data_IF_216081256730
#
_entry.id   IF_216081256730
#
_cell.length_a   1.000
_cell.length_b   1.000
_cell.length_c   1.000
_cell.angle_alpha   90.00
_cell.angle_beta   90.00
_cell.angle_gamma   90.00
#
_symmetry.space_group_name_H-M   'P 1'
#
loop_
_entity.id
_entity.type
_entity.pdbx_description
1 polymer ?
#
# COMPACT_ATOMS: atom_id res chain seq x y z
N UNK A 1 -44.73 -9.01 -20.25
CA UNK A 1 -44.04 -9.17 -19.15
C UNK A 1 -45.52 -9.52 -17.71
N UNK A 2 -45.14 -10.08 -16.52
CA UNK A 2 -46.08 -10.21 -15.58
C UNK A 2 -45.49 -8.92 -14.19
N UNK A 3 -46.85 -8.13 -14.37
CA UNK A 3 -46.06 -7.25 -12.64
C UNK A 3 -46.04 -7.72 -11.58
N UNK A 4 -44.95 -7.30 -11.50
CA UNK A 4 -44.21 -8.19 -9.82
C UNK A 4 -45.46 -7.09 -8.69
N UNK A 5 -45.84 -6.74 -8.55
CA UNK A 5 -46.97 -5.78 -7.58
C UNK A 5 -48.17 -6.12 -7.69
N UNK A 6 -48.91 -6.25 -8.69
CA UNK A 6 -50.35 -6.71 -9.52
C UNK A 6 -50.71 -7.95 -10.13
N UNK A 7 -49.56 -8.94 -10.49
CA UNK A 7 -50.00 -9.76 -11.33
C UNK A 7 -50.43 -9.78 -12.57
N UNK A 8 -50.63 -8.98 -13.10
CA UNK A 8 -51.29 -8.62 -14.51
C UNK A 8 -50.84 -8.18 -15.52
N UNK A 9 -50.93 -9.00 -16.91
CA UNK A 9 -49.96 -9.09 -18.05
C UNK A 9 -49.74 -8.43 -18.25
N UNK A 10 -48.63 -7.63 -19.17
CA UNK A 10 -48.33 -5.94 -19.47
C UNK A 10 -47.80 -5.91 -20.48
N UNK A 11 -47.93 -5.11 -21.67
CA UNK A 11 -46.44 -5.49 -23.05
C UNK A 11 -45.35 -5.02 -22.58
N UNK A 12 -44.15 -5.52 -23.09
CA UNK A 12 -42.77 -5.55 -22.85
C UNK A 12 -42.05 -3.98 -22.65
N UNK A 13 -42.91 -3.22 -23.48
CA UNK A 13 -42.70 -1.76 -23.33
C UNK A 13 -43.14 -0.86 -22.60
N UNK A 14 -43.35 -1.07 -22.15
CA UNK A 14 -44.37 -0.73 -20.95
C UNK A 14 -43.29 0.19 -20.05
N UNK A 15 -42.95 1.35 -18.68
CA UNK A 15 -42.33 1.79 -18.48
C UNK A 15 -43.03 2.05 -17.04
N UNK A 16 -44.46 1.93 -17.11
CA UNK A 16 -45.35 2.12 -15.95
C UNK A 16 -46.44 0.98 -16.33
N UNK A 17 -46.71 0.20 -14.91
CA UNK A 17 -47.70 -0.63 -14.96
C UNK A 17 -49.85 0.28 -15.02
N UNK A 18 -49.57 0.01 -16.66
CA UNK A 18 -51.18 0.49 -16.95
C UNK A 18 -52.45 0.29 -15.49
N UNK A 19 -52.38 -0.65 -14.75
CA UNK A 19 -53.20 -1.33 -13.98
C UNK A 19 -52.99 -0.76 -12.50
N UNK A 20 -51.81 -0.59 -12.50
CA UNK A 20 -51.42 0.05 -10.82
C UNK A 20 -50.48 0.92 -10.67
N UNK A 21 -49.78 2.14 -11.72
CA UNK A 21 -50.04 3.30 -11.73
C UNK A 21 -48.12 3.05 -10.90
N UNK A 22 -47.29 1.86 -11.14
CA UNK A 22 -45.76 1.78 -10.69
C UNK A 22 -45.08 1.17 -11.84
N UNK A 23 -43.69 2.53 -11.36
CA UNK A 23 -43.01 2.20 -12.76
C UNK A 23 -42.59 0.65 -12.36
N UNK A 24 -42.09 -0.13 -13.33
CA UNK A 24 -41.70 -1.22 -13.72
C UNK A 24 -39.94 -1.49 -13.89
N UNK A 25 -39.54 -1.94 -13.42
CA UNK A 25 -37.78 -2.00 -13.34
C UNK A 25 -37.85 -2.15 -14.73
N UNK A 26 -36.81 -0.86 -15.51
CA UNK A 26 -36.41 -1.34 -16.40
C UNK A 26 -35.34 -2.29 -16.57
N UNK A 27 -35.02 -3.48 -17.80
CA UNK A 27 -33.89 -3.73 -17.35
C UNK A 27 -32.59 -3.45 -17.61
N UNK A 28 -32.74 -2.25 -17.75
CA UNK A 28 -30.79 -1.87 -18.44
C UNK A 28 -30.87 -1.11 -17.45
N UNK A 29 -31.73 -0.41 -16.34
CA UNK A 29 -31.14 0.01 -14.90
C UNK A 29 -31.10 -1.18 -13.72
N UNK A 30 -31.13 -2.16 -13.66
CA UNK A 30 -30.75 -3.27 -13.26
C UNK A 30 -29.36 -3.77 -13.49
N UNK A 31 -29.53 -3.98 -14.59
CA UNK A 31 -28.60 -4.79 -15.45
C UNK A 31 -26.75 -3.97 -15.07
N UNK A 32 -27.08 -2.27 -15.48
CA UNK A 32 -26.11 -1.08 -14.94
C UNK A 32 -25.90 -1.07 -13.65
N UNK A 33 -26.87 -1.38 -12.68
CA UNK A 33 -26.28 -1.45 -11.42
C UNK A 33 -25.66 -2.35 -10.48
N UNK A 34 -26.08 -3.74 -11.48
CA UNK A 34 -25.77 -5.40 -10.79
C UNK A 34 -23.58 -4.92 -11.48
N UNK A 35 -23.85 -4.70 -12.55
CA UNK A 35 -21.97 -4.32 -13.21
C UNK A 35 -21.47 -3.42 -12.62
N UNK A 36 -22.20 -2.37 -12.03
CA UNK A 36 -21.75 -1.07 -11.53
C UNK A 36 -21.29 -1.62 -9.90
N UNK A 37 -21.77 -2.62 -9.57
CA UNK A 37 -21.66 -3.50 -7.96
C UNK A 37 -20.47 -4.16 -8.14
N UNK A 38 -20.77 -4.99 -8.82
CA UNK A 38 -19.48 -6.24 -9.32
C UNK A 38 -18.21 -5.27 -9.98
N UNK A 39 -18.32 -3.86 -10.33
CA UNK A 39 -17.44 -3.16 -10.66
C UNK A 39 -16.49 -2.76 -9.54
N UNK A 40 -17.47 -2.25 -8.66
CA UNK A 40 -17.13 -1.28 -7.70
C UNK A 40 -16.80 -2.62 -6.22
N UNK A 41 -17.17 -4.01 -7.11
CA UNK A 41 -16.05 -5.12 -5.66
C UNK A 41 -14.69 -5.44 -5.25
N UNK A 42 -14.55 -4.63 -4.27
CA UNK A 42 -12.99 -4.38 -4.40
C UNK A 42 -11.97 -5.90 -4.59
N UNK A 43 -11.49 -6.03 -6.16
CA UNK A 43 -10.10 -7.07 -5.94
C UNK A 43 -9.30 -6.82 -5.12
N UNK A 44 -8.87 -7.53 -4.48
CA UNK A 44 -7.97 -7.68 -3.47
C UNK A 44 -6.55 -7.36 -4.12
N UNK A 45 -6.32 -7.93 -5.50
CA UNK A 45 -5.43 -7.97 -6.10
C UNK A 45 -4.76 -6.58 -6.36
N UNK A 46 -5.33 -5.53 -7.24
CA UNK A 46 -5.23 -4.21 -7.19
C UNK A 46 -4.56 -3.28 -5.81
N UNK A 47 -5.30 -3.53 -4.87
CA UNK A 47 -4.83 -3.19 -3.69
C UNK A 47 -3.06 -3.50 -3.30
N UNK A 48 -2.99 -4.80 -3.54
CA UNK A 48 -1.35 -5.30 -3.93
C UNK A 48 -0.76 -4.91 -4.54
N UNK A 49 -1.27 -4.89 -5.83
CA UNK A 49 0.03 -4.30 -6.62
C UNK A 49 0.38 -2.71 -6.62
N UNK A 50 -1.06 -1.88 -5.91
CA UNK A 50 -0.60 -0.36 -5.70
C UNK A 50 0.43 -0.70 -4.23
N UNK A 51 -0.10 -1.11 -3.30
CA UNK A 51 1.18 -1.46 -2.22
C UNK A 51 2.74 -2.35 -2.28
N UNK A 52 2.63 -2.78 -3.33
CA UNK A 52 4.00 -3.31 -3.81
C UNK A 52 4.74 -2.14 -4.95
N UNK A 53 4.05 -1.65 -5.77
CA UNK A 53 4.72 -0.12 -6.72
C UNK A 53 4.87 1.06 -5.32
N UNK A 54 4.26 1.44 -4.31
CA UNK A 54 4.47 2.42 -3.57
C UNK A 54 5.40 1.60 -2.87
N UNK A 55 5.82 0.27 -2.28
CA UNK A 55 7.05 -0.59 -1.28
C UNK A 55 8.40 -0.43 -2.65
N UNK A 56 8.40 -0.64 -3.80
CA UNK A 56 9.50 -0.73 -4.79
C UNK A 56 10.15 1.19 -4.53
N UNK A 57 9.44 1.77 -5.23
CA UNK A 57 10.06 3.06 -5.25
C UNK A 57 10.41 3.81 -3.75
N UNK A 58 9.68 3.56 -2.58
CA UNK A 58 9.92 4.10 -1.59
C UNK A 58 11.37 3.73 -0.69
N UNK A 59 11.78 2.04 -1.19
CA UNK A 59 12.64 1.45 -1.06
C UNK A 59 14.09 2.19 -1.89
N UNK A 60 13.34 2.47 -3.46
CA UNK A 60 14.68 2.54 -4.08
C UNK A 60 15.08 4.11 -3.74
N UNK A 61 14.02 4.96 -3.32
CA UNK A 61 14.65 6.42 -2.51
C UNK A 61 15.01 6.55 -1.16
N UNK A 62 15.42 4.98 -0.68
CA UNK A 62 15.27 4.93 0.51
C UNK A 62 17.43 4.92 0.14
N UNK A 63 17.23 3.78 -0.33
CA UNK A 63 18.68 3.32 -1.09
C UNK A 63 19.77 4.22 -1.79
N UNK A 64 18.82 5.03 -2.42
CA UNK A 64 19.38 6.54 -3.31
C UNK A 64 19.90 7.75 -2.22
N UNK A 65 18.93 8.02 -1.01
CA UNK A 65 19.56 8.86 0.12
C UNK A 65 21.04 8.86 0.65
N UNK A 66 21.67 7.64 0.90
CA UNK A 66 23.03 7.72 1.22
C UNK A 66 24.00 8.19 0.64
N UNK A 67 23.58 7.78 -1.17
CA UNK A 67 24.48 8.74 -1.96
C UNK A 67 24.12 10.59 -2.39
N UNK A 68 22.81 10.95 -1.92
CA UNK A 68 22.98 11.87 -2.15
C UNK A 68 23.85 12.91 -0.32
N UNK A 69 24.34 12.05 0.39
CA UNK A 69 24.84 12.61 1.90
C UNK A 69 23.71 13.10 2.71
N UNK A 70 22.18 12.47 2.53
CA UNK A 70 20.86 12.47 3.17
C UNK A 70 21.25 11.49 4.29
N UNK A 71 20.34 11.16 5.31
CA UNK A 71 20.08 10.51 6.41
C UNK A 71 19.38 9.25 5.50
N UNK A 72 18.98 8.38 5.52
CA UNK A 72 18.18 7.21 5.11
C UNK A 72 16.96 7.12 6.10
N UNK A 73 16.93 7.68 6.92
CA UNK A 73 15.68 7.61 7.93
C UNK A 73 14.83 8.60 7.49
N UNK A 74 15.11 9.67 6.67
CA UNK A 74 14.36 10.21 6.55
C UNK A 74 13.52 9.66 5.04
N UNK A 75 13.67 8.68 4.77
CA UNK A 75 13.04 8.17 3.35
C UNK A 75 11.92 7.03 4.37
N UNK A 76 12.21 6.89 5.60
CA UNK A 76 10.85 6.30 6.74
C UNK A 76 9.45 6.90 6.44
N UNK A 77 9.78 8.17 6.31
CA UNK A 77 8.31 8.83 6.36
C UNK A 77 7.63 8.53 4.85
N UNK A 78 8.40 8.68 3.70
CA UNK A 78 7.93 8.59 2.39
C UNK A 78 7.23 6.70 2.38
N UNK A 79 8.11 6.30 2.85
CA UNK A 79 7.47 4.56 2.79
C UNK A 79 6.14 4.48 3.04
N UNK A 80 5.61 5.29 4.35
CA UNK A 80 4.44 5.17 4.64
C UNK A 80 3.29 5.77 3.80
N UNK A 81 3.77 7.32 3.05
CA UNK A 81 2.78 7.50 2.29
C UNK A 81 3.00 7.02 0.82
N UNK A 82 3.84 6.53 0.65
CA UNK A 82 3.97 6.14 -1.12
C UNK A 82 3.49 4.44 -1.07
N UNK A 83 3.84 3.72 0.31
CA UNK A 83 2.50 2.15 0.36
C UNK A 83 1.09 2.94 0.57
N UNK A 84 0.74 3.57 0.90
CA UNK A 84 -0.90 4.25 1.44
C UNK A 84 -1.28 4.55 0.26
N UNK A 85 -0.89 5.13 -0.23
CA UNK A 85 -0.89 6.06 -1.91
C UNK A 85 -1.20 5.51 -2.88
N UNK A 86 -0.08 4.53 -3.35
CA UNK A 86 -0.35 3.40 -4.26
C UNK A 86 -1.41 2.25 -3.70
N UNK A 87 -1.79 2.02 -3.03
CA UNK A 87 -2.60 0.40 -2.74
C UNK A 87 -4.12 1.45 -2.93
N UNK A 88 -4.35 2.95 -2.74
CA UNK A 88 -5.46 3.87 -2.62
C UNK A 88 -5.63 4.11 -4.23
N UNK A 89 -4.76 4.53 -5.16
CA UNK A 89 -4.75 4.72 -7.00
C UNK A 89 -5.13 3.66 -7.43
N UNK A 90 -4.82 2.39 -7.16
CA UNK A 90 -5.86 1.01 -7.65
C UNK A 90 -6.82 0.38 -6.89
N UNK A 91 -7.08 1.17 -5.61
CA UNK A 91 -8.91 0.62 -4.74
C UNK A 91 -9.27 2.00 -4.49
N UNK A 92 -10.34 1.94 -4.94
CA UNK A 92 -11.12 3.30 -4.63
C UNK A 92 -11.80 3.08 -3.14
N UNK A 93 -11.90 1.79 -2.77
CA UNK A 93 -12.37 2.07 -1.40
C UNK A 93 -11.55 0.88 -0.16
N UNK A 94 -10.78 1.47 0.35
CA UNK A 94 -9.87 0.21 1.53
C UNK A 94 -10.57 -0.35 2.35
N UNK A 95 -10.39 -1.92 1.87
CA UNK A 95 -10.87 -3.32 2.67
C UNK A 95 -9.89 -3.35 3.64
N UNK A 96 -10.64 -3.67 4.58
CA UNK A 96 -9.39 -4.45 6.19
C UNK A 96 -8.27 -5.06 5.21
N UNK A 97 -8.67 -6.22 4.86
CA UNK A 97 -6.91 -7.01 4.21
C UNK A 97 -6.36 -6.00 3.44
N UNK A 98 -6.96 -4.75 2.66
CA UNK A 98 -6.16 -3.99 2.17
C UNK A 98 -5.21 -3.53 3.20
N UNK A 99 -5.57 -3.11 4.05
CA UNK A 99 -4.95 -2.24 5.09
C UNK A 99 -3.92 -3.03 5.14
N UNK A 100 -4.22 -4.42 6.40
CA UNK A 100 -3.02 -5.51 6.42
C UNK A 100 -2.07 -5.55 5.87
N UNK A 101 -2.22 -5.76 3.87
CA UNK A 101 -1.37 -5.63 3.01
C UNK A 101 -0.37 -4.42 3.24
N UNK A 102 -0.62 -2.95 3.52
CA UNK A 102 0.04 -1.71 3.10
C UNK A 102 0.88 -2.24 4.80
N UNK A 103 0.27 -2.42 5.53
CA UNK A 103 1.45 -2.73 7.16
C UNK A 103 2.35 -3.70 6.68
N UNK A 104 1.83 -4.83 6.28
CA UNK A 104 2.97 -5.91 5.99
C UNK A 104 4.45 -5.17 5.01
N UNK A 105 3.72 -4.59 4.16
CA UNK A 105 5.04 -4.02 3.24
C UNK A 105 5.42 -2.61 3.86
N UNK A 106 4.74 -1.89 4.11
CA UNK A 106 5.44 -0.95 5.35
C UNK A 106 6.56 -1.59 6.53
N UNK A 107 6.46 -2.78 7.23
CA UNK A 107 7.49 -3.20 7.40
C UNK A 107 8.49 -3.85 6.90
N UNK A 108 8.12 -4.30 5.62
CA UNK A 108 9.17 -4.97 4.89
C UNK A 108 10.07 -4.29 4.33
N UNK A 109 9.29 -3.49 3.95
CA UNK A 109 10.24 -2.16 2.88
C UNK A 109 11.56 -1.35 3.64
N UNK A 110 11.39 -1.30 4.69
CA UNK A 110 12.75 -0.48 5.23
C UNK A 110 13.70 -1.60 5.56
N UNK A 111 13.25 -2.50 5.84
CA UNK A 111 14.61 -3.71 6.58
C UNK A 111 15.06 -4.27 5.07
N UNK A 112 14.41 -4.25 4.39
CA UNK A 112 15.18 -4.78 2.64
C UNK A 112 15.46 -3.61 2.20
N UNK A 113 15.38 -2.37 2.39
CA UNK A 113 16.33 -0.99 1.57
C UNK A 113 17.58 -1.10 2.95
N UNK A 114 17.17 -1.23 4.48
CA UNK A 114 18.55 -1.41 5.05
C UNK A 114 19.49 -2.22 4.72
N UNK A 115 19.35 -3.35 4.68
CA UNK A 115 20.19 -4.45 4.14
C UNK A 115 20.61 -4.04 2.58
N UNK A 116 19.95 -3.49 1.78
CA UNK A 116 20.22 -2.99 0.40
C UNK A 116 21.61 -2.29 0.54
N UNK A 117 21.35 -1.10 1.41
CA UNK A 117 22.39 0.12 1.81
C UNK A 117 23.72 -0.92 2.29
N UNK A 118 23.21 -1.30 3.42
CA UNK A 118 24.41 -2.15 4.40
C UNK A 118 25.50 -3.04 3.06
N UNK A 119 24.85 -3.62 2.18
CA UNK A 119 25.67 -4.51 0.97
C UNK A 119 26.13 -3.20 0.22
N UNK A 120 25.50 -2.73 -0.33
CA UNK A 120 26.40 -1.46 -1.48
C UNK A 120 27.42 -0.83 -0.43
N UNK A 121 27.19 -0.56 0.81
CA UNK A 121 28.54 -0.04 1.64
C UNK A 121 29.77 -1.17 1.81
N UNK A 122 28.94 -1.98 1.92
CA UNK A 122 30.40 -3.45 2.22
C UNK A 122 30.91 -3.29 0.96
N UNK A 123 30.25 -3.69 -0.22
CA UNK A 123 31.01 -3.93 -1.76
C UNK A 123 32.26 -2.30 -1.95
N UNK A 124 31.26 -0.68 -1.60
CA UNK A 124 32.44 0.55 -1.73
C UNK A 124 33.43 0.36 -0.52
N UNK A 125 33.29 0.08 0.53
CA UNK A 125 33.96 -0.18 1.51
C UNK A 125 35.00 -1.34 1.48
N UNK A 126 34.94 -2.34 1.42
CA UNK A 126 35.73 -3.49 1.74
C UNK A 126 35.93 -4.47 0.67
N UNK A 127 37.20 -4.13 0.27
CA UNK A 127 37.62 -4.84 -1.54
C UNK A 127 38.66 -5.85 -1.02
N UNK A 128 38.87 -5.61 0.31
CA UNK A 128 39.85 -7.28 0.77
C UNK A 128 39.42 -7.60 2.48
N UNK A 129 39.44 -8.82 2.44
CA UNK A 129 39.09 -9.17 4.04
C UNK A 129 40.12 -10.25 4.33
N UNK A 130 41.12 -10.25 5.16
CA UNK A 130 41.86 -11.41 5.61
C UNK A 130 42.67 -11.61 4.77
N UNK A 131 43.36 -10.81 3.71
CA UNK A 131 44.18 -10.89 2.75
C UNK A 131 43.72 -11.50 1.13
N UNK A 132 42.71 -11.70 1.03
CA UNK A 132 41.22 -12.05 -0.01
C UNK A 132 40.70 -11.04 -0.36
N UNK A 133 40.93 -10.65 -1.82
CA UNK A 133 40.16 -9.78 -2.58
C UNK A 133 38.51 -10.34 -2.58
N UNK A 134 38.22 -9.68 -1.91
CA UNK A 134 36.51 -10.07 -2.41
C UNK A 134 35.64 -9.31 -3.54
N UNK A 135 35.67 -9.90 -4.33
CA UNK A 135 34.83 -9.35 -5.20
C UNK A 135 33.44 -10.63 -5.73
N UNK A 136 32.36 -9.80 -4.60
CA UNK A 136 31.22 -10.16 -4.81
C UNK A 136 30.13 -9.37 -5.39
N UNK A 137 29.24 -10.01 -6.10
CA UNK A 137 27.99 -9.10 -6.49
C UNK A 137 26.95 -8.65 -5.78
N UNK A 138 26.27 -8.17 -6.13
CA UNK A 138 25.44 -6.85 -5.10
C UNK A 138 24.87 -8.22 -4.37
N UNK A 139 23.41 -9.00 -5.00
CA UNK A 139 22.76 -10.11 -5.04
C UNK A 139 23.76 -11.02 -3.04
N UNK A 140 24.95 -11.28 -3.95
CA UNK A 140 25.91 -12.33 -3.06
C UNK A 140 26.24 -11.61 -1.63
N UNK A 141 26.60 -10.33 -1.48
CA UNK A 141 26.88 -9.04 -0.66
C UNK A 141 25.60 -9.15 0.50
N UNK A 142 24.21 -8.88 -0.15
CA UNK A 142 23.02 -8.66 0.57
C UNK A 142 22.43 -9.90 1.16
N UNK A 143 22.88 -11.07 0.83
CA UNK A 143 22.55 -12.08 1.96
C UNK A 143 23.75 -12.34 2.53
N UNK A 144 25.41 -12.07 2.44
CA UNK A 144 25.87 -11.77 3.55
C UNK A 144 26.59 -11.01 4.34
N UNK A 145 24.97 -9.39 4.09
CA UNK A 145 25.38 -8.77 5.06
C UNK A 145 25.02 -9.28 6.53
N UNK A 146 24.25 -10.27 7.00
CA UNK A 146 23.81 -10.84 8.21
C UNK A 146 24.92 -11.69 8.79
N UNK A 147 25.96 -12.15 7.95
CA UNK A 147 27.65 -13.07 8.67
C UNK A 147 28.43 -11.71 8.63
N UNK A 148 28.04 -10.68 7.62
CA UNK A 148 29.06 -9.20 7.41
C UNK A 148 29.00 -8.78 9.16
N UNK A 149 28.31 -8.73 10.12
CA UNK A 149 27.57 -8.31 11.11
C UNK A 149 28.22 -9.11 12.07
N UNK A 150 28.10 -10.67 12.03
CA UNK A 150 28.75 -11.59 13.49
C UNK A 150 30.09 -11.84 13.33
N UNK A 151 30.74 -11.38 11.78
CA UNK A 151 32.46 -11.13 11.61
C UNK A 151 32.87 -9.55 12.40
N UNK A 152 31.76 -9.16 12.74
CA UNK A 152 31.83 -7.56 12.59
C UNK A 152 32.76 -6.50 12.03
N UNK A 153 32.60 -7.05 10.60
CA UNK A 153 32.79 -6.16 9.69
C UNK A 153 31.83 -4.86 9.13
N UNK A 154 30.23 -5.69 9.51
CA UNK A 154 29.32 -4.02 9.95
C UNK A 154 29.04 -3.81 11.30
N UNK A 155 28.90 -2.59 11.83
CA UNK A 155 29.35 -2.59 13.47
C UNK A 155 27.58 -3.00 13.69
N UNK A 156 27.43 -3.66 14.20
CA UNK A 156 26.07 -4.51 15.12
C UNK A 156 25.29 -3.34 16.00
N UNK A 157 25.91 -2.39 15.99
CA UNK A 157 25.06 -0.72 16.81
C UNK A 157 24.46 -0.21 16.03
N UNK A 158 25.47 0.19 15.45
CA UNK A 158 25.48 1.29 13.91
C UNK A 158 24.04 0.55 12.80
N UNK A 159 23.95 -0.92 12.66
CA UNK A 159 23.20 -1.27 12.04
C UNK A 159 21.96 -1.17 12.61
N UNK A 160 21.63 -1.76 13.73
CA UNK A 160 20.33 -1.88 14.54
C UNK A 160 19.99 -0.17 14.53
N UNK A 161 21.03 0.48 15.22
CA UNK A 161 20.45 2.16 15.08
C UNK A 161 20.21 2.83 13.98
N UNK A 162 20.56 2.73 12.94
CA UNK A 162 20.25 2.72 11.89
C UNK A 162 19.10 2.32 11.55
N UNK A 163 18.64 1.20 11.13
CA UNK A 163 17.48 0.00 11.02
C UNK A 163 16.05 0.78 12.52
N UNK A 164 16.63 1.01 13.48
CA UNK A 164 15.96 1.25 14.34
C UNK A 164 15.18 2.93 13.82
N UNK A 165 16.22 4.12 13.51
CA UNK A 165 15.90 5.42 13.67
C UNK A 165 14.59 5.02 12.04
N UNK A 166 15.13 4.57 10.97
CA UNK A 166 14.42 4.28 9.92
C UNK A 166 12.90 4.15 10.14
N UNK A 167 12.88 2.89 11.22
CA UNK A 167 11.60 2.61 11.45
C UNK A 167 10.73 3.46 12.33
N UNK A 168 11.43 4.60 13.41
CA UNK A 168 10.82 5.41 13.68
C UNK A 168 10.35 6.43 13.06
N UNK A 169 10.95 6.56 11.94
CA UNK A 169 10.30 7.90 10.66
C UNK A 169 9.28 7.14 9.95
N UNK A 170 9.50 5.96 9.68
CA UNK A 170 8.46 5.38 9.33
C UNK A 170 6.99 5.26 10.11
N UNK A 171 7.02 4.79 11.54
CA UNK A 171 6.07 4.95 12.37
C UNK A 171 5.19 6.31 12.44
N UNK A 172 6.24 7.02 12.73
CA UNK A 172 5.88 8.62 12.46
C UNK A 172 4.69 9.04 11.18
N UNK A 173 5.45 8.72 9.81
CA UNK A 173 4.45 8.86 8.67
C UNK A 173 3.07 7.92 8.25
N UNK A 174 3.37 6.88 8.95
CA UNK A 174 2.57 5.71 9.42
C UNK A 174 1.08 6.56 10.07
N UNK A 175 1.31 7.44 10.92
CA UNK A 175 0.59 7.53 12.06
C UNK A 175 0.07 9.27 11.96
N UNK A 176 1.18 10.22 10.83
CA UNK A 176 0.68 10.94 10.29
C UNK A 176 -0.28 10.98 9.14
N UNK A 177 -0.29 9.90 8.58
CA UNK A 177 -1.09 9.86 7.32
C UNK A 177 -2.82 9.12 7.91
N UNK A 178 -2.30 8.03 8.60
CA UNK A 178 -3.59 7.68 9.09
C UNK A 178 -4.65 8.60 10.46
N UNK A 179 -3.57 9.67 11.06
CA UNK A 179 -3.92 10.39 11.67
C UNK A 179 -4.76 11.39 11.05
N UNK A 180 -4.18 12.20 10.05
CA UNK A 180 -5.03 13.00 9.21
C UNK A 180 -6.52 12.15 8.44
N UNK A 181 -6.14 10.63 8.08
CA UNK A 181 -7.86 10.51 7.88
C UNK A 181 -8.89 9.78 8.43
N UNK A 182 -8.28 9.75 9.85
CA UNK A 182 -9.33 9.42 11.10
C UNK A 182 -9.81 10.86 11.02
N UNK A 183 -9.37 11.96 11.19
CA UNK A 183 -9.81 13.27 11.47
C UNK A 183 -10.78 13.56 10.11
N UNK A 184 -10.31 13.54 9.13
CA UNK A 184 -11.48 13.99 7.76
C UNK A 184 -12.69 12.92 8.09
N UNK A 185 -12.69 11.57 8.20
CA UNK A 185 -13.93 11.14 8.24
C UNK A 185 -14.70 10.73 9.56
N UNK A 186 -13.87 11.85 10.75
CA UNK A 186 -15.13 11.91 11.74
C UNK A 186 -15.39 13.61 11.05
N UNK A 187 -15.00 14.37 10.24
CA UNK A 187 -15.75 15.53 10.26
C UNK A 187 -16.76 15.44 8.90
N UNK A 188 -16.75 14.28 8.28
CA UNK A 188 -17.56 14.04 7.12
C UNK A 188 -19.11 13.12 8.10
N UNK A 189 -18.86 12.33 8.97
CA UNK A 189 -19.58 11.37 9.67
C UNK A 189 -21.06 12.80 10.91
N UNK A 190 -19.70 14.13 10.62
CA UNK A 190 -20.04 15.05 11.41
C UNK A 190 -21.42 15.96 10.74
N UNK A 191 -21.01 15.89 9.89
CA UNK A 191 -21.82 16.83 8.55
C UNK A 191 -23.28 15.74 7.67
N UNK A 192 -23.59 14.99 8.27
CA UNK A 192 -24.78 13.69 7.39
C UNK A 192 -25.79 14.11 8.36
N UNK A 193 -27.14 14.94 7.28
CA UNK A 193 -27.93 15.82 8.12
C UNK A 193 -28.72 14.37 8.77
N UNK A 194 -29.12 14.51 10.44
CA UNK A 194 -30.23 13.51 10.63
C UNK A 194 -31.48 13.80 10.02
N UNK A 195 -31.91 13.08 8.76
CA UNK A 195 -32.91 12.76 8.32
C UNK A 195 -34.18 12.25 9.75
N UNK A 196 -34.89 13.57 9.99
CA UNK A 196 -36.52 13.31 11.30
C UNK A 196 -37.18 12.98 10.00
#
# INVERSE_FOLDING_TARGET
MICPNCDRRIPEDSEICEYCGKPLPQQEEEEYEEELVLENEPKPLRGFLGALLGALVSGAVIVLLPRLGLMPAFGGILVAFLVFIGSRLLNKNMTKIGVGVCIMFTLITPYVAHQAIQAIWIMENVKEYEGIAMNMSFMETFFFVPIAIELDIVNVIEYFMGLLRLYLFTAVGGVAYLGGRWRARRKAKQQEPRHL
#
